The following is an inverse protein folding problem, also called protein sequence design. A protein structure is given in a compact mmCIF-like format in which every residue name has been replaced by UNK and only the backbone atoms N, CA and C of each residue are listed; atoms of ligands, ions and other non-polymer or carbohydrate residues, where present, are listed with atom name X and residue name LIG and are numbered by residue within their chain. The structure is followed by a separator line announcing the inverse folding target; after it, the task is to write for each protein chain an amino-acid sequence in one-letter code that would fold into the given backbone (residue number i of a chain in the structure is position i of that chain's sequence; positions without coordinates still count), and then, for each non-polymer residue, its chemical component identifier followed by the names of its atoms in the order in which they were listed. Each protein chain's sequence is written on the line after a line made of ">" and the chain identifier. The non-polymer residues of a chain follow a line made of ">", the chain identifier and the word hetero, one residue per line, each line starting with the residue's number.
data_IF_847948353495
#
_entry.id   IF_847948353495
#
_cell.length_a   1.000
_cell.length_b   1.000
_cell.length_c   1.000
_cell.angle_alpha   90.00
_cell.angle_beta   90.00
_cell.angle_gamma   90.00
#
_symmetry.space_group_name_H-M   'P 1'
#
loop_
_entity.id
_entity.type
_entity.pdbx_description
1 polymer ?
#
# COMPACT_ATOMS: atom_id res chain seq x y z
N UNK A 1 52.34 6.21 -0.95
CA UNK A 1 51.53 5.18 -1.58
C UNK A 1 50.15 5.34 -0.87
N UNK A 2 49.01 6.47 -1.28
CA UNK A 2 48.29 6.47 -0.89
C UNK A 2 47.13 5.16 -1.44
N UNK A 3 46.35 4.30 -1.09
CA UNK A 3 45.36 3.40 -0.62
C UNK A 3 43.92 4.25 -0.84
N UNK A 4 43.25 4.22 -1.99
CA UNK A 4 42.44 4.33 -2.05
C UNK A 4 41.72 3.54 -1.91
N UNK A 5 40.85 3.93 -0.26
CA UNK A 5 39.75 3.62 0.20
C UNK A 5 38.46 3.56 -0.41
N UNK A 6 37.78 2.26 -1.44
CA UNK A 6 37.36 1.95 -2.44
C UNK A 6 35.79 2.03 -1.68
N UNK A 7 35.39 2.74 -1.67
CA UNK A 7 34.25 3.32 -0.74
C UNK A 7 33.16 2.16 -1.37
N UNK A 8 32.96 0.95 -1.08
CA UNK A 8 31.53 -0.23 -1.26
C UNK A 8 30.72 0.52 -2.02
N UNK A 9 30.60 0.55 -2.93
CA UNK A 9 28.95 1.51 -3.40
C UNK A 9 27.77 0.81 -3.31
N UNK A 10 27.42 1.79 -2.27
CA UNK A 10 26.38 1.80 -1.39
C UNK A 10 24.68 1.36 -2.40
N UNK A 11 24.72 0.11 -2.02
CA UNK A 11 23.49 -0.89 -2.35
C UNK A 11 22.56 0.35 -2.46
N UNK A 12 21.70 0.12 -3.67
CA UNK A 12 20.15 1.07 -3.70
C UNK A 12 19.08 0.40 -4.27
N UNK A 13 17.98 1.07 -2.79
CA UNK A 13 17.13 0.27 -2.72
C UNK A 13 15.85 0.28 -4.19
N UNK A 14 15.09 -0.05 -4.74
CA UNK A 14 14.27 0.38 -5.76
C UNK A 14 13.39 0.92 -5.20
N UNK A 15 12.21 1.95 -6.02
CA UNK A 15 10.67 2.46 -5.56
C UNK A 15 9.90 1.43 -5.18
N UNK A 16 9.67 0.42 -5.67
CA UNK A 16 8.95 -0.53 -6.08
C UNK A 16 9.04 -1.69 -4.74
N UNK A 17 10.01 -2.02 -4.64
CA UNK A 17 10.60 -2.70 -3.04
C UNK A 17 10.23 -1.55 -1.96
N UNK A 18 9.09 -2.24 -1.32
CA UNK A 18 8.50 -0.79 -0.21
C UNK A 18 7.87 -1.17 1.24
N UNK A 19 8.08 -2.48 1.21
CA UNK A 19 7.67 -3.47 2.29
C UNK A 19 8.26 -3.97 2.64
N UNK A 20 7.89 -4.58 4.07
CA UNK A 20 8.73 -6.13 4.58
C UNK A 20 8.15 -7.25 4.04
N UNK A 21 6.82 -7.30 3.63
CA UNK A 21 6.69 -8.27 2.75
C UNK A 21 7.49 -8.33 1.25
N UNK A 22 7.21 -7.62 0.93
CA UNK A 22 8.53 -7.67 -0.66
C UNK A 22 9.63 -7.79 -0.51
N UNK A 23 10.21 -7.38 0.66
CA UNK A 23 11.45 -8.40 0.65
C UNK A 23 11.53 -9.62 0.95
N UNK A 24 10.79 -10.32 2.00
CA UNK A 24 10.77 -11.74 1.80
C UNK A 24 10.26 -12.20 0.72
N UNK A 25 9.43 -11.76 -0.13
CA UNK A 25 9.07 -12.14 -1.71
C UNK A 25 10.55 -12.45 -2.42
N UNK A 26 11.00 -11.02 -2.38
CA UNK A 26 12.12 -11.06 -2.93
C UNK A 26 13.37 -12.26 -2.53
N UNK A 27 13.03 -12.27 -1.21
CA UNK A 27 14.40 -13.63 -0.72
C UNK A 27 14.10 -14.69 -1.30
N UNK A 28 12.77 -14.97 -1.32
CA UNK A 28 12.55 -16.46 -1.46
C UNK A 28 12.47 -16.48 -3.27
N UNK A 29 12.00 -15.90 -3.84
CA UNK A 29 12.63 -15.27 -5.61
C UNK A 29 13.97 -15.61 -5.79
N UNK A 30 14.95 -15.03 -5.03
CA UNK A 30 16.39 -15.43 -5.39
C UNK A 30 16.70 -16.96 -4.55
N UNK A 31 16.18 -17.82 -3.74
CA UNK A 31 16.36 -19.04 -3.36
C UNK A 31 15.78 -19.97 -4.74
N UNK A 32 15.05 -19.20 -4.87
CA UNK A 32 14.15 -20.35 -6.09
C UNK A 32 14.87 -20.49 -7.01
N UNK A 33 15.43 -19.14 -7.79
CA UNK A 33 16.37 -18.83 -8.70
C UNK A 33 17.85 -19.58 -8.64
N UNK A 34 18.52 -19.18 -7.63
CA UNK A 34 19.57 -20.41 -6.86
C UNK A 34 19.36 -22.08 -6.89
N UNK A 35 18.22 -22.85 -6.62
CA UNK A 35 17.73 -23.90 -6.36
C UNK A 35 17.80 -24.07 -7.94
N UNK A 36 16.79 -23.59 -8.88
CA UNK A 36 17.48 -23.88 -10.03
C UNK A 36 18.19 -23.81 -10.99
N UNK A 37 19.50 -22.54 -10.80
CA UNK A 37 20.67 -22.69 -11.31
C UNK A 37 21.09 -23.74 -11.11
N UNK A 38 21.33 -24.64 -9.26
CA UNK A 38 21.92 -25.48 -8.84
C UNK A 38 21.13 -26.88 -10.16
N UNK A 39 20.12 -27.18 -10.16
CA UNK A 39 19.79 -28.57 -10.76
C UNK A 39 19.96 -28.29 -12.81
N UNK A 40 20.03 -26.82 -12.97
CA UNK A 40 20.36 -26.98 -14.46
C UNK A 40 21.74 -27.31 -14.74
N UNK A 41 22.65 -27.23 -13.60
CA UNK A 41 24.01 -27.74 -13.58
C UNK A 41 24.39 -28.66 -13.73
N UNK A 42 23.45 -29.68 -12.83
CA UNK A 42 23.94 -31.31 -13.24
C UNK A 42 23.11 -32.14 -14.14
N UNK A 43 22.23 -31.13 -14.96
CA UNK A 43 21.69 -31.34 -15.98
C UNK A 43 22.44 -32.22 -17.75
N UNK A 44 21.93 -33.03 -18.44
CA UNK A 44 22.49 -33.60 -19.40
C UNK A 44 22.86 -32.59 -20.45
N UNK A 45 24.13 -32.16 -21.46
CA UNK A 45 24.18 -30.49 -22.18
C UNK A 45 23.27 -31.17 -23.35
N UNK A 46 22.44 -30.51 -23.81
CA UNK A 46 21.68 -30.02 -24.60
C UNK A 46 19.93 -29.95 -24.57
N UNK A 47 19.74 -30.27 -23.09
CA UNK A 47 18.02 -30.10 -22.83
C UNK A 47 18.34 -28.79 -22.86
N UNK A 48 17.29 -28.17 -23.60
CA UNK A 48 16.26 -27.03 -23.69
C UNK A 48 16.09 -26.54 -21.99
N UNK A 49 16.60 -25.67 -21.37
CA UNK A 49 15.65 -25.00 -20.33
C UNK A 49 15.23 -23.89 -19.85
N UNK A 50 14.23 -23.57 -19.46
CA UNK A 50 13.41 -22.75 -19.66
C UNK A 50 13.48 -21.46 -18.28
N UNK A 51 14.36 -20.32 -18.35
CA UNK A 51 14.99 -19.60 -16.89
C UNK A 51 13.50 -19.20 -16.03
N UNK A 52 13.43 -19.35 -15.10
CA UNK A 52 12.30 -18.65 -14.28
C UNK A 52 12.67 -17.08 -14.38
N UNK A 53 11.28 -16.67 -14.98
CA UNK A 53 11.36 -14.93 -15.62
C UNK A 53 11.22 -14.50 -13.76
N UNK A 54 12.44 -13.73 -13.78
CA UNK A 54 12.28 -12.91 -12.64
C UNK A 54 11.47 -11.92 -12.54
N UNK A 55 10.90 -11.29 -11.03
CA UNK A 55 9.68 -10.57 -10.82
C UNK A 55 10.41 -9.32 -11.35
N UNK A 56 9.58 -8.02 -11.23
CA UNK A 56 9.74 -6.86 -12.34
C UNK A 56 10.73 -6.22 -11.20
N UNK A 57 10.09 -6.34 -9.40
CA UNK A 57 11.18 -6.09 -8.51
C UNK A 57 12.69 -6.36 -8.79
N UNK A 58 12.65 -7.29 -8.35
CA UNK A 58 14.22 -7.91 -8.75
C UNK A 58 14.50 -7.90 -10.05
N UNK A 59 14.18 -7.85 -11.37
CA UNK A 59 14.23 -7.12 -12.40
C UNK A 59 14.87 -5.77 -12.14
N UNK A 60 13.97 -5.03 -11.61
CA UNK A 60 14.68 -3.44 -11.32
C UNK A 60 15.86 -3.73 -10.47
N UNK A 61 15.64 -3.88 -8.98
CA UNK A 61 17.27 -4.42 -8.02
C UNK A 61 18.25 -4.88 -8.49
N UNK A 62 18.23 -5.79 -9.64
CA UNK A 62 19.53 -5.94 -10.23
C UNK A 62 19.89 -4.94 -11.03
N UNK A 63 18.95 -4.50 -12.14
CA UNK A 63 19.45 -3.20 -13.16
C UNK A 63 20.02 -1.91 -12.37
N UNK A 64 19.41 -1.78 -11.45
CA UNK A 64 20.08 -0.30 -10.58
C UNK A 64 21.17 -0.52 -9.68
N UNK A 65 21.28 -1.91 -9.34
CA UNK A 65 22.93 -2.03 -8.65
C UNK A 65 23.67 -2.51 -9.37
N UNK A 66 23.65 -3.04 -10.71
CA UNK A 66 24.00 -3.22 -11.89
C UNK A 66 24.82 -5.08 -11.48
N UNK A 67 23.84 -5.79 -11.12
CA UNK A 67 24.50 -7.28 -10.19
C UNK A 67 23.68 -7.88 -11.67
N UNK A 68 24.57 -9.38 -11.99
CA UNK A 68 24.23 -10.38 -12.66
C UNK A 68 23.65 -10.94 -11.82
N UNK A 69 21.98 -11.59 -12.21
CA UNK A 69 21.23 -12.98 -11.66
C UNK A 69 22.27 -14.30 -11.68
N UNK A 70 22.58 -14.32 -12.64
CA UNK A 70 23.69 -15.74 -13.17
C UNK A 70 24.76 -15.47 -12.34
N UNK A 71 25.15 -14.60 -11.75
CA UNK A 71 26.49 -15.07 -11.05
C UNK A 71 25.94 -15.60 -9.78
N UNK A 72 26.79 -16.62 -9.37
CA UNK A 72 26.42 -16.82 -8.01
C UNK A 72 26.93 -15.58 -7.03
N UNK A 73 27.87 -15.20 -6.69
CA UNK A 73 28.67 -14.19 -5.97
C UNK A 73 27.53 -12.66 -5.80
N UNK A 74 26.66 -12.51 -7.03
CA UNK A 74 26.34 -11.27 -7.18
C UNK A 74 24.53 -11.47 -6.31
N UNK A 75 24.10 -13.05 -7.01
CA UNK A 75 22.54 -13.01 -5.67
C UNK A 75 22.91 -13.62 -4.19
N UNK A 76 23.98 -13.91 -3.72
CA UNK A 76 24.69 -13.81 -2.79
C UNK A 76 24.87 -12.33 -2.10
N UNK A 77 25.44 -11.60 -3.01
CA UNK A 77 25.26 -10.25 -2.43
C UNK A 77 23.99 -9.71 -2.18
N UNK A 78 23.00 -10.01 -2.98
CA UNK A 78 21.80 -9.48 -2.92
C UNK A 78 21.10 -10.13 -1.79
N UNK A 79 21.07 -11.41 -1.57
CA UNK A 79 20.56 -12.01 -0.25
C UNK A 79 21.56 -11.61 0.73
N UNK A 80 22.39 -11.19 1.03
CA UNK A 80 22.85 -10.34 2.02
C UNK A 80 22.60 -9.22 2.69
N UNK A 81 22.36 -8.57 1.67
CA UNK A 81 21.51 -6.80 1.20
C UNK A 81 19.92 -7.05 2.04
N UNK A 82 19.76 -8.06 1.49
CA UNK A 82 18.28 -8.13 1.80
C UNK A 82 18.03 -8.66 3.20
N UNK A 83 18.83 -9.41 3.40
CA UNK A 83 18.61 -9.74 5.08
C UNK A 83 19.18 -8.56 5.90
N UNK A 84 20.41 -8.23 5.23
CA UNK A 84 20.66 -6.59 6.36
C UNK A 84 19.48 -5.91 6.30
N UNK A 85 18.80 -5.58 5.19
CA UNK A 85 17.97 -4.51 5.11
C UNK A 85 16.34 -4.97 6.24
N UNK A 86 15.91 -6.50 5.71
CA UNK A 86 14.97 -7.08 6.65
C UNK A 86 15.13 -6.62 8.39
N UNK A 87 16.58 -6.84 8.73
CA UNK A 87 16.86 -6.81 10.44
C UNK A 87 17.33 -5.30 11.25
N UNK A 88 17.60 -4.15 10.00
CA UNK A 88 18.13 -3.17 10.00
C UNK A 88 17.04 -1.93 9.97
N UNK A 89 16.59 -2.51 8.73
CA UNK A 89 15.53 -0.68 8.24
C UNK A 89 14.59 -0.34 9.34
N UNK A 90 14.48 0.90 9.22
CA UNK A 90 13.80 1.59 9.92
C UNK A 90 12.26 1.43 9.14
N UNK A 91 11.06 1.15 9.83
CA UNK A 91 10.11 0.71 9.22
C UNK A 91 9.07 1.70 9.77
N UNK A 92 8.55 2.59 9.02
CA UNK A 92 7.25 3.53 9.03
C UNK A 92 5.90 3.16 9.08
N UNK A 93 4.96 2.81 10.02
CA UNK A 93 3.64 2.56 9.95
C UNK A 93 2.71 3.89 9.57
N UNK A 94 1.90 4.11 8.31
CA UNK A 94 1.31 4.94 8.03
C UNK A 94 -0.32 4.26 8.15
N UNK A 95 -1.04 4.66 8.52
CA UNK A 95 -2.48 4.31 8.72
C UNK A 95 -3.26 5.31 7.68
N UNK A 96 -4.07 5.15 7.16
CA UNK A 96 -4.97 6.08 5.99
C UNK A 96 -6.26 5.63 6.09
N UNK A 97 -7.02 6.75 6.37
CA UNK A 97 -8.69 6.28 6.49
C UNK A 97 -9.27 5.40 5.23
N UNK A 98 -8.57 5.72 4.46
CA UNK A 98 -9.15 4.73 2.90
C UNK A 98 -7.82 4.22 2.16
N UNK A 99 -7.98 3.69 1.16
CA UNK A 99 -6.87 2.73 0.62
C UNK A 99 -6.10 3.71 -0.55
N UNK A 100 -5.09 4.16 0.22
CA UNK A 100 -4.37 5.26 -0.94
C UNK A 100 -4.03 4.39 -2.23
N UNK A 101 -3.72 4.70 -3.54
CA UNK A 101 -3.60 4.53 -4.56
C UNK A 101 -2.26 4.18 -4.54
N UNK A 102 -1.32 2.95 -5.77
CA UNK A 102 -0.14 2.58 -5.56
C UNK A 102 0.71 4.20 -6.10
N UNK A 103 0.28 4.38 -6.84
CA UNK A 103 0.96 5.65 -7.77
C UNK A 103 1.33 7.03 -6.26
N UNK A 104 0.51 7.45 -5.21
CA UNK A 104 0.67 8.14 -4.26
C UNK A 104 1.45 7.27 -3.87
N UNK A 105 1.28 6.36 -2.86
CA UNK A 105 2.32 5.67 -2.60
C UNK A 105 3.91 5.14 -2.42
N UNK A 106 3.84 5.19 -4.44
CA UNK A 106 5.50 5.71 -4.42
C UNK A 106 6.08 6.77 -4.50
N UNK A 107 5.03 8.04 -4.82
CA UNK A 107 6.10 9.44 -4.46
C UNK A 107 5.52 9.47 -2.95
N UNK A 108 5.39 9.05 -1.70
CA UNK A 108 5.34 9.19 -0.71
C UNK A 108 7.10 8.43 -0.37
N UNK A 109 6.79 7.23 -1.09
CA UNK A 109 8.13 6.61 -0.38
C UNK A 109 9.38 7.05 -0.97
N UNK A 110 9.40 7.66 -1.92
CA UNK A 110 10.35 8.42 -3.00
C UNK A 110 11.01 9.70 -1.78
N UNK A 111 9.76 10.44 -1.33
CA UNK A 111 9.74 11.65 -0.86
C UNK A 111 10.24 11.37 1.03
N UNK A 112 10.36 9.88 1.27
CA UNK A 112 10.19 9.51 2.61
C UNK A 112 11.91 9.01 2.59
N UNK A 113 11.74 8.70 1.95
CA UNK A 113 13.57 7.82 1.50
C UNK A 113 14.45 9.06 1.14
N UNK A 114 14.36 10.42 0.08
CA UNK A 114 15.16 11.47 0.09
C UNK A 114 15.01 12.34 1.49
N UNK A 115 14.19 12.13 1.79
CA UNK A 115 14.47 12.99 3.31
C UNK A 115 14.77 12.75 4.73
N UNK A 116 13.87 10.95 5.04
CA UNK A 116 14.13 10.60 5.89
C UNK A 116 15.51 9.59 6.40
N UNK A 117 15.47 8.57 5.06
CA UNK A 117 16.45 7.56 5.20
C UNK A 117 16.25 6.39 3.95
N UNK A 118 17.24 5.90 3.59
CA UNK A 118 17.15 6.16 1.84
C UNK A 118 16.89 4.07 2.35
N UNK A 119 16.82 3.68 3.11
CA UNK A 119 16.78 2.21 3.45
C UNK A 119 15.28 2.10 4.02
N UNK A 120 14.44 2.99 3.92
CA UNK A 120 13.11 3.25 4.70
C UNK A 120 12.11 2.20 4.06
N UNK A 121 11.43 1.54 4.87
CA UNK A 121 9.91 0.31 4.22
C UNK A 121 8.87 1.27 5.47
N UNK A 122 8.09 0.92 4.25
CA UNK A 122 6.56 1.26 4.68
C UNK A 122 5.91 0.44 4.61
N UNK A 123 4.76 0.65 5.99
CA UNK A 123 3.82 -0.19 6.49
C UNK A 123 2.45 0.70 6.26
N UNK A 124 1.86 -0.05 4.97
CA UNK A 124 0.35 0.77 4.76
C UNK A 124 -0.59 0.11 5.51
N UNK A 125 -1.47 0.98 6.77
CA UNK A 125 -2.50 0.85 7.10
C UNK A 125 -3.76 1.22 6.62
N UNK A 126 -4.91 0.59 7.37
CA UNK A 126 -6.33 1.24 7.16
C UNK A 126 -6.87 1.56 8.50
N UNK A 127 -7.15 2.30 8.96
CA UNK A 127 -7.89 2.86 10.18
C UNK A 127 -8.88 4.53 9.75
N UNK A 128 -10.04 3.22 9.70
CA UNK A 128 -11.46 4.12 8.75
C UNK A 128 -12.11 5.10 10.26
N UNK A 129 -11.85 5.16 11.38
CA UNK A 129 -12.15 5.58 12.86
C UNK A 129 -11.64 6.99 12.25
N UNK A 130 -10.59 7.40 11.91
CA UNK A 130 -9.80 8.92 11.63
C UNK A 130 -10.92 9.72 10.90
N UNK A 131 -11.15 8.94 9.66
CA UNK A 131 -12.43 9.85 9.10
C UNK A 131 -11.45 10.85 8.11
N UNK A 132 -10.50 11.62 8.30
CA UNK A 132 -9.98 12.00 7.53
C UNK A 132 -8.55 12.60 7.50
N UNK A 133 -7.69 12.04 6.94
CA UNK A 133 -6.32 12.54 6.78
C UNK A 133 -5.41 11.26 7.36
N UNK A 134 -4.39 10.71 8.40
CA UNK A 134 -3.46 9.73 8.36
C UNK A 134 -3.11 9.74 9.69
N UNK A 135 -2.75 8.96 10.76
CA UNK A 135 -1.72 8.84 11.03
C UNK A 135 -0.11 7.73 11.14
N UNK A 136 1.12 8.63 11.52
CA UNK A 136 2.26 8.10 11.10
C UNK A 136 2.77 7.32 12.50
N UNK A 137 3.50 6.05 12.64
CA UNK A 137 3.80 5.63 13.66
C UNK A 137 5.26 4.84 13.32
N UNK A 138 6.10 5.73 13.76
CA UNK A 138 7.50 4.99 13.84
C UNK A 138 7.67 4.41 15.56
N UNK A 139 9.29 3.53 15.76
CA UNK A 139 9.36 2.88 16.73
C UNK A 139 8.84 3.73 17.93
N UNK A 140 9.25 5.01 18.13
CA UNK A 140 8.83 5.69 19.74
C UNK A 140 8.28 6.90 19.38
N UNK A 141 7.25 7.31 18.22
CA UNK A 141 6.72 8.50 17.72
C UNK A 141 5.56 8.03 17.23
N UNK A 142 4.03 8.57 17.77
CA UNK A 142 3.19 8.53 16.69
C UNK A 142 2.74 9.88 16.82
N UNK A 143 2.30 10.27 15.20
CA UNK A 143 1.78 11.79 14.98
C UNK A 143 0.61 11.19 14.28
N UNK A 144 -0.55 12.13 14.87
CA UNK A 144 -1.70 11.86 14.11
C UNK A 144 -2.24 13.17 13.37
N UNK A 145 -2.45 13.02 11.92
CA UNK A 145 -2.74 14.66 10.91
C UNK A 145 -3.79 14.17 11.03
N UNK A 146 -4.62 13.68 11.76
CA UNK A 146 -6.44 13.43 11.26
C UNK A 146 -6.84 14.83 11.80
N UNK A 147 -8.04 14.64 11.09
CA UNK A 147 -9.37 15.87 11.14
C UNK A 147 -9.50 16.05 12.21
N UNK A 148 -9.53 14.60 12.89
CA UNK A 148 -10.26 14.56 14.64
C UNK A 148 -9.58 14.83 15.42
N UNK A 149 -8.12 14.98 15.49
CA UNK A 149 -6.77 15.06 16.45
C UNK A 149 -7.18 16.87 16.46
N UNK A 150 -6.68 16.95 15.06
CA UNK A 150 -7.57 18.56 14.66
C UNK A 150 -8.24 19.39 15.28
N UNK A 151 -9.53 18.80 16.01
CA UNK A 151 -10.74 19.58 16.45
C UNK A 151 -10.71 19.22 17.60
N UNK A 152 -9.95 18.37 18.48
CA UNK A 152 -9.61 18.31 19.66
C UNK A 152 -8.85 19.35 20.37
N UNK A 153 -7.50 19.54 19.48
CA UNK A 153 -6.76 20.30 19.91
C UNK A 153 -7.76 21.81 19.95
N UNK A 154 -8.48 22.30 18.84
CA UNK A 154 -9.60 23.42 18.99
C UNK A 154 -10.53 23.04 19.26
N UNK A 155 -11.05 22.47 20.19
CA UNK A 155 -12.10 22.13 21.24
C UNK A 155 -12.65 23.63 21.59
N UNK A 156 -11.24 24.18 22.77
CA UNK A 156 -11.64 25.27 23.62
C UNK A 156 -11.98 26.83 22.67
N UNK A 157 -11.57 26.80 21.15
CA UNK A 157 -11.79 27.98 20.51
C UNK A 157 -13.22 27.60 20.33
N UNK A 158 -13.70 26.48 19.55
CA UNK A 158 -15.21 26.01 19.02
C UNK A 158 -16.40 26.25 20.26
N UNK A 159 -16.04 25.89 21.55
CA UNK A 159 -16.37 25.93 22.55
C UNK A 159 -16.65 27.80 22.95
N UNK A 160 -15.42 28.73 23.06
CA UNK A 160 -15.52 30.18 23.03
C UNK A 160 -16.50 30.65 22.17
N UNK A 161 -16.28 30.41 20.49
CA UNK A 161 -16.79 30.88 19.88
C UNK A 161 -19.02 30.64 19.77
N UNK A 162 -19.04 29.27 19.99
CA UNK A 162 -20.34 28.74 20.37
C UNK A 162 -20.58 29.66 21.66
N UNK A 163 -20.08 29.77 22.58
CA UNK A 163 -20.70 31.11 23.61
C UNK A 163 -20.59 32.29 23.34
N UNK A 164 -19.93 32.96 22.48
CA UNK A 164 -20.11 34.01 21.92
C UNK A 164 -21.44 34.48 21.43
N UNK A 165 -21.49 33.46 20.55
CA UNK A 165 -22.21 33.13 18.99
C UNK A 165 -23.73 32.91 19.97
N UNK A 166 -23.89 32.70 21.17
CA UNK A 166 -25.08 31.86 21.69
C UNK A 166 -25.67 33.55 22.77
N UNK A 167 -27.11 34.41 22.39
CA UNK A 167 -27.49 34.94 23.07
C UNK A 167 -27.25 34.55 24.89
N UNK A 168 -26.82 35.44 25.77
CA UNK A 168 -26.95 34.65 27.49
C UNK A 168 -28.18 33.81 27.81
N UNK A 169 -28.24 32.56 28.19
CA UNK A 169 -29.07 31.84 28.73
C UNK A 169 -29.38 32.66 29.99
N UNK A 170 -30.41 33.54 30.18
CA UNK A 170 -30.25 34.13 31.34
C UNK A 170 -31.58 32.98 31.92
N UNK A 171 -30.92 32.11 32.47
CA UNK A 171 -31.24 31.12 33.76
C UNK A 171 -32.09 32.12 34.52
N UNK A 172 -32.97 32.63 34.68
CA UNK A 172 -33.66 33.02 35.29
C UNK A 172 -33.71 31.58 36.80
N UNK A 173 -33.75 32.41 38.15
CA UNK A 173 -33.39 31.09 39.00
C UNK A 173 -34.89 30.64 39.22
N UNK A 174 -34.38 29.52 38.81
CA UNK A 174 -35.49 28.56 39.12
C UNK A 174 -36.18 28.33 40.80
N UNK A 175 -37.12 28.88 40.84
CA UNK A 175 -38.10 29.28 42.31
C UNK A 175 -38.04 27.65 42.46
N UNK A 176 -37.22 26.98 43.74
CA UNK A 176 -37.32 26.10 44.43
C UNK A 176 -39.07 25.63 44.92
N UNK A 177 -39.62 25.19 43.88
CA UNK A 177 -40.60 24.32 44.58
C UNK A 177 -40.47 22.83 44.90
N UNK A 178 -40.23 23.13 46.54
CA UNK A 178 -40.71 22.46 47.00
C UNK A 178 -41.85 20.86 46.86
N UNK A 179 -41.32 19.97 46.44
CA UNK A 179 -42.65 18.86 46.18
C UNK A 179 -41.72 17.93 46.21
N UNK A 180 -41.52 17.47 47.26
CA UNK A 180 -41.48 16.13 47.98
C UNK A 180 -43.00 15.10 47.71
N UNK A 181 -42.30 14.27 46.47
CA UNK A 181 -43.08 12.90 46.66
C UNK A 181 -42.34 11.61 46.98
N UNK A 182 -41.74 10.51 47.80
CA UNK A 182 -41.73 9.77 47.93
C UNK A 182 -42.39 8.49 46.84
N UNK A 183 -41.82 7.92 46.08
CA UNK A 183 -41.65 6.40 46.16
C UNK A 183 -42.24 5.17 45.02
N UNK A 184 -41.27 4.49 45.32
CA UNK A 184 -41.53 2.98 44.59
C UNK A 184 -40.78 2.56 43.20
N UNK A 185 -39.38 2.33 43.59
CA UNK A 185 -38.78 0.99 43.10
C UNK A 185 -40.08 -0.06 42.40
N UNK A 186 -39.66 -0.30 41.12
CA UNK A 186 -39.86 -1.83 40.52
C UNK A 186 -39.09 -1.68 39.10
N UNK A 187 -38.34 -3.32 39.43
CA UNK A 187 -38.01 -3.69 38.24
C UNK A 187 -39.08 -3.63 36.97
N UNK A 188 -38.00 -3.88 35.39
CA UNK A 188 -38.30 -4.86 34.61
C UNK A 188 -37.20 -4.44 33.92
N UNK A 189 -36.68 -5.34 33.66
CA UNK A 189 -35.79 -5.93 32.39
C UNK A 189 -36.34 -5.87 31.12
N UNK A 190 -36.22 -4.79 29.84
CA UNK A 190 -36.86 -5.25 28.69
C UNK A 190 -35.99 -4.60 27.90
N UNK A 191 -35.26 -5.62 26.96
CA UNK A 191 -34.58 -5.71 25.68
C UNK A 191 -35.30 -4.70 24.64
N UNK A 192 -34.49 -3.44 24.05
CA UNK A 192 -35.05 -2.50 22.75
C UNK A 192 -33.62 -2.53 22.19
N UNK A 193 -33.61 -3.44 21.00
CA UNK A 193 -33.42 -3.10 19.73
C UNK A 193 -33.23 -1.84 18.61
N UNK A 194 -32.13 -0.75 18.71
CA UNK A 194 -32.75 -0.13 17.83
C UNK A 194 -31.87 -0.17 16.66
N UNK A 195 -33.05 -0.97 15.89
CA UNK A 195 -31.80 -0.65 14.38
C UNK A 195 -32.03 1.19 13.69
N UNK A 196 -31.37 1.33 13.58
CA UNK A 196 -31.27 2.85 13.06
C UNK A 196 -30.90 2.79 11.40
N UNK A 197 -32.44 2.72 10.79
CA UNK A 197 -32.27 3.08 9.15
C UNK A 197 -32.16 4.87 8.94
N UNK A 198 -30.94 4.80 9.30
CA UNK A 198 -30.70 6.22 8.20
C UNK A 198 -30.52 6.25 6.76
N UNK A 199 -32.01 6.51 6.17
CA UNK A 199 -31.78 6.84 4.74
C UNK A 199 -31.57 8.19 4.63
N UNK A 200 -30.43 8.45 3.87
CA UNK A 200 -29.87 9.55 3.79
C UNK A 200 -30.09 9.57 2.22
N UNK A 201 -30.96 10.69 2.10
CA UNK A 201 -32.26 11.41 0.56
C UNK A 201 -30.60 11.74 0.17
N UNK A 202 -29.90 11.89 -0.48
CA UNK A 202 -28.69 12.45 -1.06
C UNK A 202 -29.41 12.81 -2.69
N UNK A 203 -29.96 14.02 -2.56
CA UNK A 203 -30.59 14.78 -3.87
C UNK A 203 -29.43 15.14 -4.96
N UNK A 204 -29.31 14.03 -6.48
CA UNK A 204 -28.43 13.47 -7.56
C UNK A 204 -28.45 14.90 -8.00
N UNK A 205 -26.57 15.49 -7.94
CA UNK A 205 -26.56 16.00 -8.94
C UNK A 205 -26.54 15.97 -10.30
N UNK A 206 -27.34 16.96 -10.94
CA UNK A 206 -27.64 16.90 -12.55
C UNK A 206 -26.10 16.78 -13.33
N UNK A 207 -25.50 15.53 -13.72
CA UNK A 207 -24.65 15.81 -14.61
C UNK A 207 -24.76 16.05 -16.06
N UNK A 208 -24.58 16.96 -16.83
CA UNK A 208 -24.52 17.51 -17.75
C UNK A 208 -23.57 16.66 -18.42
N UNK A 209 -24.39 16.28 -19.55
CA UNK A 209 -23.81 15.02 -20.78
C UNK A 209 -23.29 15.41 -22.02
N UNK A 210 -22.11 15.72 -21.79
CA UNK A 210 -21.31 16.72 -22.88
C UNK A 210 -20.83 15.03 -23.65
N UNK A 211 -21.15 14.51 -24.98
CA UNK A 211 -20.86 13.64 -25.69
C UNK A 211 -19.40 13.41 -26.02
N UNK A 212 -18.55 12.94 -25.56
CA UNK A 212 -17.17 12.60 -25.88
C UNK A 212 -16.38 11.58 -26.65
N UNK A 213 -16.75 12.39 -28.02
CA UNK A 213 -16.88 11.86 -29.40
C UNK A 213 -15.23 10.63 -29.57
N UNK A 214 -15.59 9.28 -28.82
CA UNK A 214 -14.32 8.59 -29.20
C UNK A 214 -14.28 8.50 -30.66
N UNK A 215 -12.61 8.31 -30.94
CA UNK A 215 -12.29 8.21 -32.25
C UNK A 215 -12.22 6.96 -32.58
N UNK A 216 -12.89 6.11 -33.38
CA UNK A 216 -12.83 4.88 -33.82
C UNK A 216 -11.54 4.64 -34.25
N UNK A 217 -11.16 3.05 -33.90
CA UNK A 217 -9.55 2.58 -33.84
C UNK A 217 -9.80 1.77 -35.37
N UNK A 218 -9.08 2.69 -35.98
CA UNK A 218 -9.19 1.88 -37.39
C UNK A 218 -8.52 0.69 -36.99
N UNK A 219 -8.72 -0.38 -37.72
CA UNK A 219 -8.45 -1.59 -37.85
C UNK A 219 -7.62 -1.75 -38.60
N UNK A 220 -6.04 -1.98 -38.37
CA UNK A 220 -5.03 -2.49 -39.80
C UNK A 220 -5.60 -3.77 -40.55
N UNK A 221 -5.75 -3.27 -41.75
CA UNK A 221 -5.87 -4.00 -42.56
C UNK A 221 -4.85 -5.50 -42.75
N UNK A 222 -5.43 -6.55 -42.83
CA UNK A 222 -5.33 -8.09 -42.85
C UNK A 222 -3.87 -7.84 -43.90
N UNK A 223 -2.70 -8.45 -43.56
CA UNK A 223 -1.60 -8.75 -44.10
C UNK A 223 -1.60 -10.57 -44.00
N UNK A 224 -2.21 -10.95 -45.29
CA UNK A 224 -1.77 -12.25 -45.85
C UNK A 224 -0.84 -13.41 -45.01
N UNK A 225 -2.05 -14.26 -44.82
CA UNK A 225 -1.38 -15.40 -43.99
C UNK A 225 -0.81 -16.25 -45.81
N UNK A 226 0.28 -16.78 -45.60
CA UNK A 226 0.05 -17.96 -46.53
C UNK A 226 -0.49 -19.70 -46.26
N UNK A 227 -1.24 -19.88 -47.32
CA UNK A 227 -1.88 -21.43 -46.56
C UNK A 227 -0.42 -21.84 -46.37
N UNK A 228 -1.07 -23.15 -45.40
CA UNK A 228 -0.24 -24.40 -45.10
C UNK A 228 -0.50 -25.01 -46.46
N UNK A 229 0.84 -25.87 -47.06
CA UNK A 229 0.34 -26.94 -47.24
C UNK A 229 -0.49 -28.47 -46.97
N UNK A 230 -1.13 -29.52 -47.37
CA UNK A 230 -1.88 -30.57 -47.17
C UNK A 230 -1.10 -31.40 -46.46
N UNK A 231 -1.54 -31.99 -45.45
CA UNK A 231 -1.24 -33.24 -44.70
C UNK A 231 -1.35 -34.68 -45.43
N UNK A 232 0.02 -35.31 -45.91
CA UNK A 232 -0.49 -36.49 -46.53
C UNK A 232 -1.19 -37.16 -45.71
N UNK A 233 -1.81 -38.04 -46.15
CA UNK A 233 -2.67 -39.29 -45.30
C UNK A 233 -1.75 -40.18 -45.90
N UNK A 234 -1.33 -41.22 -44.42
CA UNK A 234 -1.01 -42.22 -44.39
C UNK A 234 -1.60 -43.15 -45.11
N UNK A 235 -1.54 -43.92 -46.00
CA UNK A 235 -2.15 -45.48 -45.98
C UNK A 235 -1.68 -46.82 -45.43
N UNK A 236 -2.40 -47.61 -44.42
CA UNK A 236 -1.87 -48.66 -44.01
C UNK A 236 -2.23 -49.44 -45.18
N UNK A 237 -0.81 -50.11 -45.22
CA UNK A 237 -0.59 -51.66 -45.92
C UNK A 237 -0.77 -52.39 -44.45
N UNK A 238 -1.99 -53.64 -44.70
CA UNK A 238 -1.90 -55.00 -44.15
C UNK A 238 -1.36 -54.83 -42.66
#
# INVERSE_FOLDING_TARGET
>A
MTEKITKKPALKLPTMVNSMDDIDHLLHEIEQIDEFLRHAGSREPGTPIDLPKPSRALDELSRVNELNLLQDKDRARIWGMLLALKAKAPTLQISFSEQPTPAFTQKLITWLRDEIHPMLLLKVGLQPNIGIGFVVRGHNLSLDFSLRDYFRKQRTLLFDELRQGLPPVTSEPNKVVDKSVQTEQKDATEKVSVSVASTVNVKAPKLSSTPVRNPVPQRPVSANVPRRPARPTIRHYQ
#
